data_IF_841770310647
#
_entry.id   IF_841770310647
#
_cell.length_a   1.000
_cell.length_b   1.000
_cell.length_c   1.000
_cell.angle_alpha   90.00
_cell.angle_beta   90.00
_cell.angle_gamma   90.00
#
_symmetry.space_group_name_H-M   'P 1'
#
loop_
_entity.id
_entity.type
_entity.pdbx_description
1 polymer ?
#
# COMPACT_ATOMS: atom_id res chain seq x y z
N UNK A 1 38.31 8.03 14.68
CA UNK A 1 37.05 7.02 13.93
C UNK A 1 35.76 8.35 14.01
N UNK A 2 35.77 8.48 12.55
CA UNK A 2 34.50 9.30 11.95
C UNK A 2 32.74 9.28 13.29
N UNK A 3 32.44 10.44 13.41
CA UNK A 3 31.56 10.28 14.39
C UNK A 3 30.28 10.03 13.82
N UNK A 4 29.47 8.77 14.36
CA UNK A 4 28.67 8.16 12.88
C UNK A 4 27.21 9.52 13.46
N UNK A 5 26.49 9.47 12.38
CA UNK A 5 25.37 10.57 12.35
C UNK A 5 24.12 9.47 12.89
N UNK A 6 23.30 9.82 14.02
CA UNK A 6 21.89 9.30 14.25
C UNK A 6 21.13 10.36 13.24
N UNK A 7 20.28 9.86 12.35
CA UNK A 7 19.18 10.46 11.81
C UNK A 7 17.65 10.27 12.45
N UNK A 8 17.07 10.87 12.96
CA UNK A 8 15.85 10.60 13.64
C UNK A 8 15.09 9.90 12.95
N UNK A 9 14.60 10.34 11.94
CA UNK A 9 13.91 9.60 10.91
C UNK A 9 13.76 7.67 11.23
N UNK A 10 15.06 7.63 10.79
CA UNK A 10 15.68 6.04 10.73
C UNK A 10 15.55 5.66 12.30
N UNK A 11 16.15 6.54 13.33
CA UNK A 11 15.54 5.89 14.78
C UNK A 11 14.49 5.92 15.16
N UNK A 12 13.12 6.60 14.56
CA UNK A 12 12.04 5.93 14.66
C UNK A 12 11.44 5.19 14.36
N UNK A 13 12.20 4.44 13.36
CA UNK A 13 11.36 3.26 12.19
C UNK A 13 11.74 1.77 13.61
N UNK A 14 12.75 2.09 14.37
CA UNK A 14 13.35 1.17 15.19
C UNK A 14 12.33 0.84 16.48
N UNK A 15 11.97 -0.19 17.20
CA UNK A 15 11.42 -0.13 18.23
C UNK A 15 11.78 0.41 19.34
N UNK A 16 11.78 1.03 20.20
CA UNK A 16 12.55 1.33 21.29
C UNK A 16 12.32 0.31 22.70
N UNK A 17 14.17 -0.35 23.04
CA UNK A 17 14.15 -0.81 23.94
C UNK A 17 13.12 -0.48 25.31
N UNK A 18 12.63 -1.00 26.39
CA UNK A 18 12.75 -0.80 27.87
C UNK A 18 13.47 -0.32 28.58
N UNK A 19 13.42 0.34 29.42
CA UNK A 19 14.60 0.46 30.67
C UNK A 19 15.62 -0.59 30.25
N UNK A 20 14.92 -2.21 31.38
CA UNK A 20 15.26 -2.71 31.86
C UNK A 20 16.27 -4.09 30.89
N UNK A 21 15.20 -3.68 29.17
CA UNK A 21 16.08 -4.30 28.07
C UNK A 21 17.28 -3.92 27.68
N UNK A 22 17.93 -2.87 28.30
CA UNK A 22 18.34 -1.57 27.51
C UNK A 22 19.77 -1.90 28.60
N UNK A 23 19.31 -1.73 30.14
CA UNK A 23 20.27 -2.28 30.72
C UNK A 23 20.91 -3.14 30.64
N UNK A 24 20.31 -4.59 30.77
CA UNK A 24 20.75 -5.97 30.42
C UNK A 24 21.41 -5.45 29.02
N UNK A 25 21.04 -4.98 28.01
CA UNK A 25 21.89 -5.26 26.54
C UNK A 25 23.56 -4.08 26.92
N UNK A 26 23.27 -3.27 27.76
CA UNK A 26 24.47 -2.81 27.99
C UNK A 26 25.53 -3.27 29.05
N UNK A 27 24.75 -4.04 30.17
CA UNK A 27 25.67 -5.48 31.20
C UNK A 27 26.21 -6.40 30.21
N UNK A 28 25.11 -6.91 29.32
CA UNK A 28 25.77 -7.89 28.08
C UNK A 28 27.32 -7.40 27.46
N UNK A 29 27.24 -6.18 27.20
CA UNK A 29 28.28 -5.80 26.06
C UNK A 29 29.44 -5.23 27.35
N UNK A 30 29.12 -5.01 28.01
CA UNK A 30 29.98 -4.78 29.00
C UNK A 30 30.84 -5.71 29.69
N UNK A 31 30.17 -6.78 29.71
CA UNK A 31 30.85 -8.58 30.12
C UNK A 31 31.66 -8.88 29.12
N UNK A 32 31.08 -8.46 28.03
CA UNK A 32 32.03 -8.93 26.72
C UNK A 32 32.79 -8.59 25.97
N UNK A 33 33.01 -7.21 26.56
CA UNK A 33 34.14 -6.09 26.65
C UNK A 33 33.96 -5.56 25.06
N UNK A 34 33.03 -5.90 24.10
CA UNK A 34 33.17 -5.89 22.37
C UNK A 34 31.66 -6.06 22.52
N UNK A 35 31.44 -4.84 20.97
CA UNK A 35 30.22 -4.87 19.69
C UNK A 35 29.98 -5.83 18.80
N UNK A 36 30.13 -7.58 19.47
CA UNK A 36 29.94 -8.80 18.46
C UNK A 36 29.65 -7.83 17.51
N UNK A 37 27.80 -7.53 17.63
CA UNK A 37 27.53 -7.13 16.31
C UNK A 37 27.67 -5.98 15.34
N UNK A 38 27.80 -5.61 14.79
CA UNK A 38 28.29 -4.84 13.62
C UNK A 38 27.50 -3.52 13.61
N UNK A 39 27.68 -1.85 13.96
CA UNK A 39 26.60 -1.19 13.45
C UNK A 39 26.37 -1.48 12.15
N UNK A 40 25.25 -1.14 11.21
CA UNK A 40 24.96 -0.97 9.23
C UNK A 40 24.87 0.57 9.64
N UNK A 41 25.40 1.14 8.59
CA UNK A 41 25.67 2.65 8.28
C UNK A 41 25.66 2.60 6.69
N UNK A 42 24.90 3.71 6.75
CA UNK A 42 24.84 4.53 4.89
C UNK A 42 25.48 5.86 4.92
N UNK A 43 26.65 6.72 4.42
CA UNK A 43 26.98 7.60 4.23
C UNK A 43 27.31 8.16 5.61
N UNK A 44 28.19 7.29 6.26
CA UNK A 44 28.49 7.65 8.12
C UNK A 44 26.53 8.08 8.75
N UNK A 45 26.08 7.47 7.88
CA UNK A 45 24.29 7.34 9.28
C UNK A 45 23.96 6.39 9.11
N UNK A 46 23.58 5.80 10.92
CA UNK A 46 23.25 4.78 11.04
C UNK A 46 22.07 4.32 10.69
N UNK A 47 22.00 3.09 10.45
CA UNK A 47 20.70 2.21 9.76
C UNK A 47 19.91 1.16 10.63
N UNK A 48 21.00 0.35 11.06
CA UNK A 48 20.95 -0.70 13.01
C UNK A 48 21.72 -0.61 13.52
N UNK A 49 21.55 -0.56 15.14
CA UNK A 49 22.55 -0.73 16.02
C UNK A 49 22.53 1.08 16.97
N UNK A 50 21.48 1.55 16.78
CA UNK A 50 21.21 2.79 17.69
C UNK A 50 21.34 2.58 19.01
N UNK A 51 20.53 1.71 19.81
CA UNK A 51 21.25 1.59 20.75
C UNK A 51 22.79 1.13 21.53
N UNK A 52 23.15 0.24 20.82
CA UNK A 52 24.57 -0.03 20.81
C UNK A 52 25.49 0.98 20.39
N UNK A 53 25.17 1.87 19.59
CA UNK A 53 26.35 2.91 19.31
C UNK A 53 25.95 3.58 20.27
N UNK A 54 24.74 3.85 21.59
CA UNK A 54 24.60 4.59 22.83
C UNK A 54 25.37 4.70 23.74
N UNK A 55 25.50 2.68 23.99
CA UNK A 55 26.19 2.44 24.81
C UNK A 55 27.72 2.21 24.22
N UNK A 56 28.07 2.73 22.90
CA UNK A 56 29.68 2.72 22.66
C UNK A 56 29.85 4.31 23.60
N UNK A 57 29.12 4.96 22.77
CA UNK A 57 29.42 6.39 22.95
C UNK A 57 29.36 6.52 25.23
N UNK A 58 28.72 6.20 25.47
CA UNK A 58 29.21 5.80 27.11
C UNK A 58 30.58 5.46 27.38
N UNK A 59 30.58 4.20 26.71
CA UNK A 59 31.67 3.41 27.07
C UNK A 59 33.07 3.23 25.79
N UNK A 60 33.72 4.51 25.69
CA UNK A 60 34.54 4.34 24.46
C UNK A 60 35.80 3.53 24.35
N UNK A 61 36.00 2.32 25.69
CA UNK A 61 36.76 1.49 25.15
C UNK A 61 36.59 0.50 24.74
N UNK A 62 34.92 0.34 24.11
CA UNK A 62 34.71 -0.84 23.97
C UNK A 62 34.73 -1.13 22.33
N UNK A 63 35.25 -2.52 21.67
CA UNK A 63 35.64 -2.28 20.42
C UNK A 63 34.64 -2.60 19.84
N UNK A 64 34.00 -2.11 18.33
CA UNK A 64 33.39 -2.41 17.73
C UNK A 64 33.49 -2.66 16.39
N UNK A 65 32.47 -2.86 15.10
CA UNK A 65 32.84 -2.68 13.63
C UNK A 65 31.38 -2.74 12.68
N UNK A 66 32.12 -1.95 11.99
CA UNK A 66 31.01 -1.13 10.77
C UNK A 66 30.76 -2.23 9.51
N UNK A 67 29.70 -2.31 9.37
CA UNK A 67 29.55 -2.45 7.87
C UNK A 67 28.84 -1.59 7.01
N UNK A 68 29.50 -0.81 6.38
CA UNK A 68 29.20 -0.23 5.06
C UNK A 68 27.77 -0.78 4.27
N UNK A 69 26.57 0.02 3.85
CA UNK A 69 25.94 -0.19 3.20
C UNK A 69 25.64 1.10 2.26
N UNK A 70 25.49 0.80 0.47
CA UNK A 70 25.07 1.21 -0.09
C UNK A 70 23.42 1.25 -0.40
N UNK A 71 22.80 2.67 -0.75
CA UNK A 71 21.94 2.81 -1.65
C UNK A 71 21.48 4.18 -2.75
N UNK A 72 21.06 4.06 -3.08
CA UNK A 72 20.61 5.12 -4.22
C UNK A 72 19.98 6.27 -4.10
N UNK A 73 19.29 5.78 -2.87
CA UNK A 73 18.43 7.52 -2.09
C UNK A 73 17.62 6.74 -0.69
N UNK A 74 17.76 8.14 -0.16
CA UNK A 74 17.28 7.73 1.43
C UNK A 74 15.64 6.73 1.64
N UNK A 75 14.95 6.71 0.62
CA UNK A 75 13.58 5.62 0.54
C UNK A 75 14.10 4.46 0.69
N UNK A 76 15.17 4.02 0.04
CA UNK A 76 15.44 2.54 -0.22
C UNK A 76 16.18 2.22 1.39
N UNK A 77 17.10 3.24 1.85
CA UNK A 77 17.70 3.27 2.87
C UNK A 77 16.14 2.94 4.11
N UNK A 78 15.55 3.95 4.36
CA UNK A 78 14.02 3.41 4.94
C UNK A 78 13.31 2.31 4.72
N UNK A 79 13.20 1.67 3.57
CA UNK A 79 12.60 0.29 3.00
C UNK A 79 13.66 -0.63 3.74
N UNK A 80 14.46 -0.94 3.35
CA UNK A 80 15.62 -1.27 3.95
C UNK A 80 15.48 -1.32 5.68
N UNK A 81 15.80 -0.31 6.29
CA UNK A 81 15.56 -0.34 8.10
C UNK A 81 14.19 -1.19 8.31
N UNK A 82 12.91 -1.04 7.41
CA UNK A 82 11.46 -1.19 7.76
C UNK A 82 11.65 -2.71 7.39
N UNK A 83 11.81 -3.37 6.58
CA UNK A 83 11.75 -4.92 5.98
C UNK A 83 12.90 -5.53 7.01
N UNK A 84 14.12 -5.17 7.68
CA UNK A 84 15.36 -5.79 8.14
C UNK A 84 14.62 -5.79 10.14
N UNK A 85 13.87 -4.84 10.19
CA UNK A 85 13.15 -4.35 11.57
C UNK A 85 11.64 -5.79 11.82
N UNK A 86 11.45 -5.94 10.37
CA UNK A 86 10.05 -7.12 10.09
C UNK A 86 10.73 -8.42 10.65
N UNK A 87 11.61 -8.69 10.22
CA UNK A 87 12.44 -9.74 10.86
C UNK A 87 13.00 -10.30 12.17
N UNK A 88 12.06 -9.19 12.93
CA UNK A 88 12.68 -9.40 14.47
C UNK A 88 11.08 -10.35 14.98
N UNK A 89 11.73 -10.89 16.10
CA UNK A 89 10.41 -12.41 16.81
C UNK A 89 9.88 -11.55 17.75
N UNK A 90 10.10 -10.43 17.88
CA UNK A 90 9.31 -9.62 19.51
C UNK A 90 8.84 -8.40 19.18
N UNK A 91 8.01 -8.43 17.74
CA UNK A 91 7.21 -7.23 17.16
C UNK A 91 5.77 -7.63 17.58
N UNK A 92 5.09 -6.56 18.29
CA UNK A 92 3.61 -6.22 18.18
C UNK A 92 2.95 -6.45 17.08
N UNK A 93 1.98 -6.91 16.92
CA UNK A 93 0.79 -6.81 15.66
C UNK A 93 0.63 -5.21 15.29
N UNK A 94 1.20 -4.13 16.36
CA UNK A 94 0.82 -2.86 15.91
C UNK A 94 2.23 -2.28 15.25
N UNK A 95 3.29 -2.79 15.96
CA UNK A 95 4.68 -2.13 15.66
C UNK A 95 4.73 -3.22 13.97
N UNK A 96 4.27 -4.44 13.50
CA UNK A 96 4.37 -5.38 12.74
C UNK A 96 3.48 -4.28 11.51
N UNK A 97 2.35 -3.95 11.80
CA UNK A 97 1.11 -3.74 10.80
C UNK A 97 2.28 -2.14 10.64
N UNK A 98 2.94 -1.51 11.68
CA UNK A 98 3.37 -0.22 11.18
C UNK A 98 4.14 0.06 10.60
N UNK A 99 5.22 -0.88 10.33
CA UNK A 99 6.31 -1.37 9.58
C UNK A 99 6.34 -1.84 8.01
N UNK A 100 4.97 -2.63 7.91
CA UNK A 100 4.86 -2.75 6.91
C UNK A 100 4.65 -1.64 5.64
N UNK A 101 3.63 -0.73 6.68
CA UNK A 101 2.54 0.80 6.23
C UNK A 101 3.95 1.42 6.23
N UNK A 102 5.06 1.52 6.54
CA UNK A 102 6.41 2.59 6.74
C UNK A 102 7.19 2.21 5.39
N UNK A 103 7.39 0.81 5.24
CA UNK A 103 8.15 -0.12 3.95
C UNK A 103 7.26 0.57 2.78
N UNK A 104 5.89 0.00 2.48
CA UNK A 104 5.30 0.75 1.53
C UNK A 104 5.56 2.10 1.19
N UNK A 105 5.27 2.79 2.51
CA UNK A 105 5.09 4.52 2.07
C UNK A 105 6.61 4.76 1.43
N UNK A 106 7.76 4.12 1.87
CA UNK A 106 8.73 3.93 1.78
C UNK A 106 9.41 3.72 0.12
N UNK A 107 8.85 2.16 -0.23
CA UNK A 107 8.95 2.08 -1.97
C UNK A 107 8.13 2.70 -2.96
N UNK A 108 7.36 3.23 -2.41
CA UNK A 108 5.99 4.20 -3.51
C UNK A 108 7.03 5.50 -3.75
N UNK A 109 8.04 6.12 -2.61
CA UNK A 109 9.12 7.02 -2.57
C UNK A 109 9.96 6.82 -3.64
N UNK A 110 10.99 5.41 -3.22
CA UNK A 110 11.49 5.64 -3.87
C UNK A 110 11.19 5.21 -5.48
N UNK A 111 10.86 4.59 -6.25
CA UNK A 111 10.20 4.12 -7.40
C UNK A 111 9.17 5.02 -8.05
N UNK A 112 8.81 6.31 -7.11
CA UNK A 112 7.87 7.13 -7.67
C UNK A 112 8.09 8.80 -7.15
N UNK A 113 8.94 9.09 -6.55
CA UNK A 113 9.23 10.51 -6.09
C UNK A 113 8.78 11.44 -7.16
N UNK A 114 8.69 12.35 -6.67
CA UNK A 114 8.12 13.74 -6.99
C UNK A 114 8.25 13.69 -8.77
N UNK A 115 7.33 12.96 -9.32
CA UNK A 115 7.66 13.73 -11.13
C UNK A 115 6.95 14.98 -11.70
N UNK A 116 8.15 15.71 -11.45
CA UNK A 116 8.02 17.10 -12.32
C UNK A 116 7.89 16.44 -13.39
N UNK A 117 6.46 16.59 -14.59
CA UNK A 117 5.83 16.41 -15.41
C UNK A 117 7.61 16.20 -16.28
N UNK A 118 8.11 15.90 -16.58
CA UNK A 118 9.07 15.48 -17.51
C UNK A 118 8.86 14.69 -18.74
N UNK A 119 8.22 14.41 -19.81
CA UNK A 119 7.84 13.49 -20.66
C UNK A 119 9.10 13.12 -21.49
N UNK A 120 8.70 11.61 -20.53
CA UNK A 120 9.35 10.83 -21.12
C UNK A 120 8.72 9.00 -21.13
N UNK A 121 8.28 8.31 -22.17
CA UNK A 121 7.28 7.25 -21.93
C UNK A 121 8.10 5.87 -21.39
N UNK A 122 8.28 5.39 -20.61
CA UNK A 122 8.71 4.21 -19.50
C UNK A 122 7.21 3.99 -19.28
N UNK A 123 6.94 2.71 -18.52
CA UNK A 123 5.66 2.06 -18.30
C UNK A 123 6.07 2.28 -16.71
N UNK A 124 5.69 3.31 -15.98
CA UNK A 124 5.85 2.93 -14.19
C UNK A 124 5.57 1.37 -14.05
N UNK A 125 6.46 0.98 -13.00
CA UNK A 125 6.52 0.24 -11.87
C UNK A 125 5.13 0.63 -11.23
N UNK A 126 4.08 -0.46 -11.38
CA UNK A 126 2.94 0.05 -10.77
C UNK A 126 2.55 -0.11 -9.38
N UNK A 127 2.48 0.88 -8.47
CA UNK A 127 2.13 0.60 -6.88
C UNK A 127 1.60 -0.27 -6.92
N UNK A 128 1.19 -1.16 -8.05
CA UNK A 128 -0.11 -2.93 -8.03
C UNK A 128 1.54 -4.10 -7.78
N UNK A 129 2.69 -3.48 -8.05
CA UNK A 129 3.88 -4.64 -8.05
C UNK A 129 4.85 -4.10 -6.46
N UNK A 130 4.72 -3.08 -6.14
CA UNK A 130 5.14 -2.88 -4.93
C UNK A 130 4.43 -3.24 -3.80
N UNK A 131 2.65 -3.20 -3.87
CA UNK A 131 2.14 -4.13 -2.81
C UNK A 131 2.25 -5.16 -3.26
N UNK A 132 2.25 -5.98 -3.86
CA UNK A 132 2.02 -7.23 -4.50
C UNK A 132 3.79 -7.83 -3.77
N UNK A 133 4.82 -7.40 -3.97
CA UNK A 133 6.10 -8.03 -3.03
C UNK A 133 6.11 -7.86 -1.69
N UNK A 134 5.55 -6.74 -1.27
CA UNK A 134 5.29 -6.63 0.20
C UNK A 134 4.45 -7.42 0.78
N UNK A 135 3.43 -8.04 -0.01
CA UNK A 135 2.54 -8.85 0.58
C UNK A 135 2.72 -10.12 0.40
N UNK A 136 3.52 -10.41 -0.55
CA UNK A 136 4.30 -11.90 -0.48
C UNK A 136 5.28 -11.91 0.48
N UNK A 137 6.88 -10.77 0.59
CA UNK A 137 7.51 -11.04 1.49
C UNK A 137 7.00 -11.35 3.06
N UNK A 138 5.83 -10.51 3.44
CA UNK A 138 5.12 -10.57 4.59
C UNK A 138 4.51 -11.58 5.09
N UNK A 139 4.18 -11.98 4.12
CA UNK A 139 2.42 -13.44 4.34
C UNK A 139 1.13 -12.44 3.93
N UNK A 140 0.89 -11.43 3.75
CA UNK A 140 -0.20 -10.73 3.82
C UNK A 140 -0.98 -10.88 2.60
N UNK A 141 -1.96 -10.02 2.71
CA UNK A 141 -2.76 -9.46 0.97
C UNK A 141 -2.43 -8.28 0.28
N UNK A 142 -2.03 -7.98 -0.65
CA UNK A 142 -2.35 -6.23 -1.14
C UNK A 142 -3.04 -5.62 -0.34
N UNK A 143 -4.18 -5.82 0.16
CA UNK A 143 -5.45 -4.85 0.46
C UNK A 143 -4.68 -4.58 1.96
N UNK A 144 -4.47 -5.67 2.74
CA UNK A 144 -3.38 -5.50 4.08
C UNK A 144 -2.39 -4.58 3.75
N UNK A 145 -1.41 -4.48 2.76
CA UNK A 145 -0.50 -4.03 2.51
C UNK A 145 -0.28 -2.26 2.28
N UNK A 146 -1.80 -1.55 1.77
CA UNK A 146 -2.35 -0.60 1.53
C UNK A 146 -3.33 -0.05 2.85
N UNK A 147 -3.81 -0.52 3.86
CA UNK A 147 -4.44 -0.16 4.94
C UNK A 147 -3.29 -0.05 5.81
N UNK A 148 -2.04 -0.85 5.56
CA UNK A 148 -0.90 -0.75 6.54
C UNK A 148 -0.36 0.50 6.44
N UNK A 149 -0.71 1.05 5.28
CA UNK A 149 0.07 2.26 4.74
C UNK A 149 -0.77 3.51 5.32
N UNK A 150 -1.83 3.65 5.10
CA UNK A 150 -3.02 4.33 5.96
C UNK A 150 -3.07 4.25 7.26
N UNK A 151 -2.89 3.33 8.49
CA UNK A 151 -2.50 2.74 9.25
C UNK A 151 -0.74 3.78 10.17
N UNK A 152 -0.13 3.63 9.33
CA UNK A 152 1.30 4.13 9.26
C UNK A 152 1.38 5.62 9.60
N UNK A 153 0.61 6.30 8.22
CA UNK A 153 0.15 7.56 7.87
C UNK A 153 -0.39 8.28 9.14
N UNK A 154 -1.12 7.51 9.43
CA UNK A 154 -2.55 8.03 10.95
C UNK A 154 -1.11 7.98 12.11
N UNK A 155 -0.65 6.78 12.89
CA UNK A 155 -0.01 6.98 13.71
C UNK A 155 1.36 8.35 14.03
N UNK A 156 2.30 8.48 12.55
CA UNK A 156 2.78 9.79 12.40
C UNK A 156 2.07 11.21 12.63
N UNK A 157 0.84 11.21 11.91
CA UNK A 157 0.42 12.45 12.30
C UNK A 157 -0.36 12.87 13.47
N UNK A 158 -0.82 11.07 14.41
CA UNK A 158 -0.82 11.18 15.65
C UNK A 158 -0.17 11.59 16.63
N UNK A 159 1.35 11.20 16.58
CA UNK A 159 2.43 11.71 17.29
C UNK A 159 3.09 13.33 16.75
N UNK A 160 2.61 13.51 15.97
CA UNK A 160 2.88 15.26 15.16
C UNK A 160 1.72 15.89 15.95
N UNK A 161 0.74 15.40 16.60
CA UNK A 161 -0.53 16.29 16.54
C UNK A 161 -0.38 16.38 18.45
N UNK A 162 0.43 15.05 19.15
CA UNK A 162 0.08 14.31 20.08
C UNK A 162 1.37 13.88 20.51
N UNK A 163 2.76 14.20 21.21
CA UNK A 163 3.81 13.59 20.92
C UNK A 163 3.71 12.44 22.38
N UNK A 164 4.09 11.24 21.92
CA UNK A 164 3.95 9.98 22.91
C UNK A 164 3.20 9.31 22.49
N UNK A 165 2.14 9.64 21.80
CA UNK A 165 0.88 8.77 21.18
C UNK A 165 1.45 7.90 20.38
N UNK A 166 2.18 7.82 19.56
CA UNK A 166 3.04 6.30 18.95
C UNK A 166 3.34 5.30 19.55
N UNK A 167 4.10 5.57 20.90
CA UNK A 167 4.26 4.65 21.35
C UNK A 167 3.53 3.59 22.26
N UNK A 168 2.75 4.48 22.73
CA UNK A 168 1.07 4.06 23.46
C UNK A 168 0.41 3.00 22.36
N UNK A 169 0.19 3.31 21.03
CA UNK A 169 -0.37 2.68 20.14
C UNK A 169 0.67 1.65 20.06
N UNK A 170 2.00 1.43 19.85
CA UNK A 170 2.59 0.91 19.02
C UNK A 170 3.43 -0.59 20.06
N UNK A 171 3.28 -0.17 21.39
CA UNK A 171 3.14 -1.01 22.24
C UNK A 171 1.73 -1.62 22.80
N UNK A 172 0.84 -0.94 22.10
CA UNK A 172 -0.51 -1.97 22.65
C UNK A 172 -1.03 -1.29 23.94
N UNK A 173 -0.79 -0.68 24.44
CA UNK A 173 -0.82 -0.17 25.69
C UNK A 173 -2.63 0.79 25.66
N UNK A 174 -2.84 1.37 24.72
CA UNK A 174 -3.89 2.13 23.86
C UNK A 174 -3.94 1.21 22.53
N UNK A 175 -5.56 0.81 22.29
CA UNK A 175 -5.81 -0.19 21.29
C UNK A 175 -7.20 0.30 20.23
N UNK A 176 -6.95 1.79 19.74
CA UNK A 176 -7.19 2.29 18.93
C UNK A 176 -7.77 1.25 17.35
N UNK A 177 -8.99 1.52 17.35
CA UNK A 177 -9.38 0.96 15.53
C UNK A 177 -8.88 1.42 14.52
N UNK A 178 -8.06 0.79 13.45
CA UNK A 178 -7.25 1.18 12.18
C UNK A 178 -7.65 2.01 11.94
N UNK A 179 -9.01 2.11 11.52
CA UNK A 179 -9.98 3.57 11.13
C UNK A 179 -9.88 4.27 11.80
N UNK A 180 -9.78 4.64 12.83
CA UNK A 180 -9.88 5.89 13.72
C UNK A 180 -8.64 6.38 13.36
N UNK A 181 -7.13 5.56 13.68
CA UNK A 181 -5.96 6.08 13.57
C UNK A 181 -5.81 6.87 12.33
N UNK A 182 -6.06 5.98 10.93
CA UNK A 182 -5.95 6.73 9.31
C UNK A 182 -6.57 7.56 9.59
N UNK A 183 -7.88 8.28 10.21
CA UNK A 183 -8.80 9.30 10.21
C UNK A 183 -7.69 10.36 10.80
N UNK A 184 -6.79 10.23 11.71
CA UNK A 184 -5.92 11.79 11.96
C UNK A 184 -5.11 11.92 10.35
N UNK A 185 -4.77 11.08 10.16
CA UNK A 185 -3.96 11.46 8.67
C UNK A 185 -5.23 12.67 7.80
N UNK A 186 -6.14 12.10 7.52
CA UNK A 186 -7.12 12.64 6.71
C UNK A 186 -7.88 13.86 7.12
N UNK A 187 -7.33 14.23 8.36
CA UNK A 187 -8.17 15.47 8.84
C UNK A 187 -7.15 16.69 8.83
N UNK A 188 -8.08 17.80 9.23
CA UNK A 188 -7.34 18.78 8.59
C UNK A 188 -6.34 19.35 10.02
N UNK A 189 -5.12 20.05 9.41
CA UNK A 189 -4.29 20.23 10.45
C UNK A 189 -4.68 20.30 11.95
N UNK A 190 -5.71 21.15 11.90
CA UNK A 190 -6.36 21.77 13.15
C UNK A 190 -7.23 21.08 14.34
N UNK A 191 -7.52 19.75 13.45
CA UNK A 191 -8.45 18.46 13.87
C UNK A 191 -7.63 18.01 14.23
N UNK A 192 -5.84 17.87 13.61
CA UNK A 192 -5.56 16.16 14.43
C UNK A 192 -5.70 16.18 15.71
N UNK A 193 -5.34 17.28 16.77
CA UNK A 193 -4.93 17.55 18.05
C UNK A 193 -6.19 16.31 18.77
N UNK A 194 -7.27 16.66 18.71
CA UNK A 194 -8.93 16.45 18.98
C UNK A 194 -8.75 14.71 18.78
N UNK A 195 -8.65 14.87 17.28
CA UNK A 195 -8.58 12.79 16.75
C UNK A 195 -7.71 12.08 17.41
N UNK A 196 -6.34 12.47 17.88
CA UNK A 196 -5.23 12.02 18.28
C UNK A 196 -5.76 11.98 19.93
N UNK A 197 -6.09 12.69 20.78
CA UNK A 197 -6.76 12.62 21.91
C UNK A 197 -7.63 11.53 21.74
N UNK A 198 -8.86 11.14 21.00
CA UNK A 198 -9.80 10.66 21.07
C UNK A 198 -9.20 9.19 21.45
N UNK A 199 -8.29 9.22 20.53
CA UNK A 199 -7.45 7.61 20.14
C UNK A 199 -7.31 6.78 21.61
N UNK A 200 -7.01 7.91 22.43
CA UNK A 200 -6.63 7.06 24.08
C UNK A 200 -8.06 6.77 24.67
N UNK A 201 -9.47 7.42 24.16
CA UNK A 201 -10.65 7.12 24.99
C UNK A 201 -10.84 5.98 24.34
N UNK A 202 -11.64 5.43 25.52
CA UNK A 202 -12.11 3.58 25.19
C UNK A 202 -13.22 3.39 24.30
N UNK A 203 -13.33 2.46 23.72
CA UNK A 203 -14.37 1.96 23.13
C UNK A 203 -15.78 2.48 23.41
N UNK A 204 -15.99 2.71 24.80
CA UNK A 204 -17.30 3.17 25.08
C UNK A 204 -17.36 4.34 25.87
N UNK A 205 -16.30 4.99 25.54
CA UNK A 205 -16.58 6.55 25.85
C UNK A 205 -16.05 7.32 24.49
N UNK A 206 -15.95 7.22 23.40
CA UNK A 206 -16.27 7.57 22.47
C UNK A 206 -17.56 7.97 22.21
N UNK A 207 -17.41 9.10 21.50
CA UNK A 207 -19.25 9.89 20.85
C UNK A 207 -19.53 9.49 19.91
N UNK A 208 -20.25 8.23 19.96
CA UNK A 208 -20.75 7.01 18.67
C UNK A 208 -21.51 8.43 18.11
N UNK A 209 -20.88 8.49 17.19
CA UNK A 209 -21.35 9.12 15.68
C UNK A 209 -23.29 8.65 15.69
N UNK A 210 -24.65 9.14 15.94
CA UNK A 210 -25.37 8.28 15.58
C UNK A 210 -25.39 7.39 14.09
N UNK A 211 -25.06 5.99 13.96
CA UNK A 211 -25.14 5.37 12.64
C UNK A 211 -26.07 5.90 12.12
N UNK A 212 -26.00 6.32 11.23
CA UNK A 212 -27.13 6.62 10.14
C UNK A 212 -28.09 5.46 10.34
N UNK A 213 -29.40 5.39 10.53
CA UNK A 213 -30.21 4.50 10.88
C UNK A 213 -30.30 3.55 9.75
N UNK A 214 -29.46 2.11 10.35
CA UNK A 214 -29.69 1.62 8.98
C UNK A 214 -31.30 0.82 8.95
N UNK A 215 -31.90 0.89 8.25
CA UNK A 215 -33.28 0.55 7.98
C UNK A 215 -32.71 -0.87 8.19
N UNK A 216 -33.26 -1.35 9.30
CA UNK A 216 -33.15 -2.88 9.58
C UNK A 216 -33.79 -3.83 8.58
N UNK A 217 -32.62 -4.45 8.08
CA UNK A 217 -32.99 -5.11 6.78
C UNK A 217 -34.17 -6.17 7.06
N UNK A 218 -35.33 -6.21 6.16
CA UNK A 218 -36.42 -6.75 6.36
C UNK A 218 -36.68 -7.76 6.92
N UNK A 219 -37.60 -8.59 7.88
CA UNK A 219 -37.60 -9.69 7.92
C UNK A 219 -37.14 -10.75 7.00
N UNK A 220 -36.65 -12.24 7.18
CA UNK A 220 -35.95 -12.70 6.24
C UNK A 220 -37.70 -13.55 5.35
N UNK A 221 -38.81 -13.20 5.78
CA UNK A 221 -39.78 -13.49 5.02
C UNK A 221 -39.96 -12.19 4.19
N UNK A 222 -40.37 -11.39 4.23
CA UNK A 222 -40.09 -10.14 3.45
C UNK A 222 -38.81 -10.00 2.65
N UNK A 223 -37.98 -10.37 2.67
CA UNK A 223 -36.70 -10.18 1.47
C UNK A 223 -37.06 -11.68 0.44
N UNK A 224 -37.99 -12.70 1.06
CA UNK A 224 -38.03 -14.02 0.51
C UNK A 224 -39.43 -13.37 -0.48
N UNK A 225 -40.23 -12.59 -0.27
CA UNK A 225 -41.25 -12.40 -0.67
C UNK A 225 -40.57 -11.32 -2.38
N UNK A 226 -39.60 -10.39 -1.77
CA UNK A 226 -39.32 -8.87 -2.60
C UNK A 226 -38.22 -10.18 -3.40
N UNK A 227 -37.58 -10.95 -3.39
CA UNK A 227 -36.83 -11.81 -4.36
C UNK A 227 -37.69 -12.75 -4.95
N UNK A 228 -38.70 -13.19 -4.30
CA UNK A 228 -40.08 -13.86 -5.75
C UNK A 228 -40.64 -12.98 -6.08
N UNK A 229 -40.85 -11.85 -6.15
CA UNK A 229 -41.33 -10.56 -6.70
C UNK A 229 -40.33 -10.04 -8.13
N UNK A 230 -39.30 -10.03 -7.42
CA UNK A 230 -38.04 -9.91 -8.24
C UNK A 230 -37.62 -11.02 -9.56
N UNK A 231 -37.99 -11.62 -9.09
CA UNK A 231 -37.57 -13.08 -9.88
C UNK A 231 -39.41 -13.02 -10.80
N UNK A 232 -40.06 -12.90 -10.58
CA UNK A 232 -41.29 -12.99 -10.93
C UNK A 232 -41.37 -11.68 -12.07
N UNK A 233 -40.53 -10.49 -11.76
CA UNK A 233 -40.90 -9.69 -12.92
C UNK A 233 -39.54 -10.13 -13.70
N UNK A 234 -38.43 -10.47 -13.38
CA UNK A 234 -37.39 -10.57 -14.05
C UNK A 234 -38.01 -12.18 -15.37
N UNK A 235 -38.79 -12.86 -14.83
CA UNK A 235 -39.45 -14.15 -15.56
C UNK A 235 -40.43 -13.62 -16.60
N UNK A 236 -41.28 -12.72 -16.02
CA UNK A 236 -41.74 -11.90 -17.12
C UNK A 236 -41.13 -10.60 -18.27
N UNK A 237 -40.00 -10.65 -17.45
CA UNK A 237 -39.28 -9.31 -18.24
C UNK A 237 -38.32 -10.60 -19.21
N UNK A 238 -38.83 -11.85 -19.24
CA UNK A 238 -38.00 -13.03 -20.26
C UNK A 238 -38.96 -13.68 -21.12
N UNK A 239 -40.23 -13.09 -20.64
CA UNK A 239 -41.46 -13.85 -21.50
C UNK A 239 -41.89 -13.03 -22.27
N UNK A 240 -41.42 -11.29 -22.13
CA UNK A 240 -41.59 -10.18 -22.81
C UNK A 240 -40.91 -9.95 -23.94
N UNK A 241 -39.41 -10.53 -23.93
CA UNK A 241 -38.50 -10.89 -24.98
C UNK A 241 -38.95 -11.16 -26.02
N UNK A 242 -39.04 -11.12 -27.17
CA UNK A 242 -39.45 -11.84 -28.79
C UNK A 242 -38.60 -12.34 -28.51
N UNK A 243 -38.66 -13.32 -29.46
CA UNK A 243 -37.67 -14.63 -29.56
C UNK A 243 -36.47 -13.42 -30.52
N UNK A 244 -34.93 -13.49 -30.27
CA UNK A 244 -34.08 -13.00 -31.07
C UNK A 244 -34.35 -13.65 -32.17
N UNK A 245 -34.91 -12.50 -33.06
CA UNK A 245 -34.87 -12.37 -33.98
C UNK A 245 -33.17 -12.82 -35.05
N UNK A 246 -33.04 -13.39 -35.75
CA UNK A 246 -31.55 -13.16 -36.93
C UNK A 246 -31.19 -12.07 -37.09
N UNK A 247 -32.47 -10.92 -37.42
CA UNK A 247 -32.31 -9.62 -37.78
C UNK A 247 -31.75 -8.79 -36.59
N UNK A 248 -32.23 -8.81 -35.17
CA UNK A 248 -32.10 -8.37 -33.92
C UNK A 248 -30.94 -8.75 -33.47
N UNK A 249 -30.26 -9.76 -33.76
CA UNK A 249 -28.51 -10.10 -33.57
C UNK A 249 -28.25 -9.25 -34.53
N UNK A 250 -28.15 -9.17 -35.76
CA UNK A 250 -27.56 -8.21 -36.12
C UNK A 250 -27.66 -6.99 -36.41
N UNK A 251 -28.70 -6.56 -36.00
CA UNK A 251 -29.18 -4.83 -35.72
C UNK A 251 -27.78 -4.80 -34.09
N UNK A 252 -27.79 -5.54 -33.27
CA UNK A 252 -26.76 -5.42 -32.46
C UNK A 252 -25.71 -5.93 -32.69
N UNK A 253 -25.27 -6.78 -33.28
CA UNK A 253 -23.36 -6.98 -33.76
C UNK A 253 -23.16 -5.49 -34.39
N UNK A 254 -24.10 -4.94 -34.92
CA UNK A 254 -23.91 -3.84 -36.30
C UNK A 254 -23.47 -2.53 -35.14
N UNK A 255 -24.11 -2.21 -33.85
CA UNK A 255 -23.81 -1.66 -32.78
C UNK A 255 -22.84 -1.82 -32.43
N UNK A 256 -22.27 -2.59 -32.20
CA UNK A 256 -21.02 -3.52 -31.47
C UNK A 256 -19.86 -3.07 -32.46
N UNK A 257 -19.97 -3.20 -33.62
CA UNK A 257 -18.93 -3.11 -34.27
C UNK A 257 -18.79 -1.87 -34.72
N UNK A 258 -20.00 -0.48 -34.65
CA UNK A 258 -19.66 0.47 -34.64
C UNK A 258 -18.63 1.68 -33.12
N UNK A 259 -19.23 0.85 -32.28
CA UNK A 259 -18.78 0.92 -30.93
C UNK A 259 -17.60 0.74 -30.69
N UNK A 260 -17.07 -0.51 -31.48
CA UNK A 260 -15.74 -1.01 -31.27
C UNK A 260 -14.35 0.20 -32.25
N UNK A 261 -15.62 0.73 -33.60
CA UNK A 261 -14.91 1.61 -34.58
C UNK A 261 -14.54 3.02 -33.74
N UNK A 262 -15.67 3.33 -32.83
CA UNK A 262 -15.21 4.68 -31.94
C UNK A 262 -14.38 4.55 -31.05
N UNK A 263 -14.01 3.67 -30.32
CA UNK A 263 -12.76 3.49 -29.60
C UNK A 263 -11.60 2.99 -29.49
N UNK A 264 -11.49 2.37 -31.31
CA UNK A 264 -10.54 2.94 -32.26
C UNK A 264 -10.09 4.23 -32.69
N UNK A 265 -10.55 4.77 -32.60
CA UNK A 265 -10.70 6.25 -33.35
C UNK A 265 -9.99 7.27 -31.91
N UNK A 266 -10.75 6.87 -30.96
CA UNK A 266 -10.30 7.71 -29.79
C UNK A 266 -8.90 7.13 -29.61
N UNK A 267 -8.95 5.73 -29.15
CA UNK A 267 -7.18 5.91 -29.13
C UNK A 267 -5.97 6.10 -30.24
N UNK A 268 -6.44 6.40 -31.26
CA UNK A 268 -5.29 6.95 -32.46
C UNK A 268 -5.88 8.54 -32.38
N UNK A 269 -6.95 9.09 -31.95
CA UNK A 269 -6.59 10.84 -31.60
C UNK A 269 -5.90 11.24 -30.04
N UNK A 270 -5.98 9.88 -29.00
CA UNK A 270 -4.60 9.98 -28.01
C UNK A 270 -3.59 9.83 -28.13
N UNK A 271 -3.66 8.51 -28.66
CA UNK A 271 -2.14 7.99 -29.37
C UNK A 271 -1.66 7.95 -30.57
N UNK A 272 -1.40 9.07 -31.32
CA UNK A 272 -1.37 9.76 -32.97
C UNK A 272 0.26 9.07 -33.33
N UNK A 273 0.98 8.46 -32.24
CA UNK A 273 2.35 7.93 -32.47
C UNK A 273 1.68 6.33 -33.34
N UNK A 274 0.91 5.80 -33.15
CA UNK A 274 0.62 4.28 -32.94
C UNK A 274 0.53 4.63 -35.11
N UNK A 275 -0.05 5.63 -35.29
CA UNK A 275 -0.27 5.66 -36.84
C UNK A 275 1.24 5.74 -37.56
N UNK A 276 1.84 6.63 -36.77
CA UNK A 276 2.99 6.89 -37.87
C UNK A 276 4.44 6.66 -37.60
N UNK A 277 4.45 5.98 -36.12
CA UNK A 277 6.10 6.01 -35.76
C UNK A 277 6.16 4.28 -36.33
N UNK A 278 7.42 4.27 -36.94
CA UNK A 278 8.14 3.13 -37.37
C UNK A 278 8.41 2.17 -36.56
N UNK A 279 8.09 2.74 -35.24
CA UNK A 279 8.39 1.04 -34.37
C UNK A 279 7.24 0.45 -34.09
N UNK A 280 5.80 1.52 -34.35
CA UNK A 280 4.79 0.53 -33.52
C UNK A 280 4.16 0.38 -34.83
N UNK A 281 3.69 1.44 -35.58
CA UNK A 281 2.82 0.88 -36.71
C UNK A 281 2.91 -0.32 -37.20
N UNK A 282 4.25 -1.22 -37.33
CA UNK A 282 3.91 -2.79 -37.46
C UNK A 282 3.71 -3.55 -37.01
N UNK A 283 3.94 -2.82 -35.40
CA UNK A 283 2.57 -4.18 -34.39
C UNK A 283 1.34 -3.30 -34.54
N UNK A 284 0.79 -2.75 -35.11
CA UNK A 284 -0.55 -1.98 -35.07
C UNK A 284 -1.00 -3.48 -36.20
N UNK A 285 -0.05 -2.73 -37.22
CA UNK A 285 -0.65 -3.74 -38.90
C UNK A 285 -1.08 -5.63 -38.33
N UNK A 286 0.30 -5.41 -37.77
CA UNK A 286 0.07 -6.89 -37.24
C UNK A 286 -1.36 -7.60 -36.27
N UNK A 287 -1.78 -6.43 -35.35
CA UNK A 287 -2.68 -6.58 -34.46
C UNK A 287 -4.00 -6.56 -34.98
N UNK A 288 -4.16 -5.81 -36.16
CA UNK A 288 -5.26 -5.18 -37.72
C UNK A 288 -5.48 -6.59 -38.42
N UNK A 289 -4.44 -7.31 -39.09
CA UNK A 289 -3.90 -8.62 -39.65
C UNK A 289 -5.15 -9.81 -38.54
N UNK A 290 -5.28 -9.80 -37.88
CA UNK A 290 -6.24 -10.58 -36.78
C UNK A 290 -7.54 -10.11 -37.38
N UNK A 291 -7.55 -8.91 -37.21
CA UNK A 291 -9.36 -9.05 -36.99
C UNK A 291 -9.51 -9.57 -38.90
N UNK A 292 -8.45 -8.80 -39.82
CA UNK A 292 -8.98 -8.71 -40.99
C UNK A 292 -8.93 -11.09 -41.30
N UNK A 293 -7.91 -11.13 -40.86
CA UNK A 293 -8.03 -13.10 -41.06
C UNK A 293 -9.55 -13.45 -40.66
N UNK A 294 -10.17 -12.74 -39.02
CA UNK A 294 -11.27 -12.89 -38.82
C UNK A 294 -12.20 -12.90 -39.60
N UNK A 295 -12.56 -11.76 -40.31
CA UNK A 295 -13.67 -11.22 -40.99
C UNK A 295 -13.46 -12.31 -42.20
N UNK A 296 -11.83 -12.68 -42.60
CA UNK A 296 -12.09 -13.42 -44.05
C UNK A 296 -12.57 -15.32 -43.39
N UNK A 297 -12.31 -15.31 -42.19
CA UNK A 297 -13.01 -16.57 -41.90
C UNK A 297 -14.36 -16.65 -41.91
N UNK A 298 -14.96 -16.06 -41.62
CA UNK A 298 -16.56 -15.58 -42.06
C UNK A 298 -16.91 -15.79 -43.09
N UNK A 299 -16.67 -14.45 -43.89
CA UNK A 299 -16.78 -14.53 -45.41
C UNK A 299 -16.30 -15.70 -45.94
N UNK A 300 -15.38 -16.70 -45.77
CA UNK A 300 -15.35 -18.19 -46.56
C UNK A 300 -16.75 -18.85 -46.20
N UNK A 301 -17.34 -18.83 -45.07
CA UNK A 301 -18.09 -19.39 -44.58
C UNK A 301 -17.17 -20.46 -43.28
N UNK A 302 -17.42 -20.51 -42.23
CA UNK A 302 -16.84 -21.14 -40.89
C UNK A 302 -17.58 -23.27 -41.51
N UNK A 303 -16.76 -23.68 -41.98
CA UNK A 303 -17.35 -24.89 -42.07
C UNK A 303 -16.66 -25.83 -40.85
N UNK A 304 -17.63 -26.03 -39.83
CA UNK A 304 -17.27 -26.77 -38.72
C UNK A 304 -15.44 -27.88 -38.61
#
# INVERSE_FOLDING_TARGET
>A
MDRLIIDPEFRDKIPPLTEDEFTLLEENILSDGAVFSPLIVWDGTILDGHNRYEIIQKHPELTYAVHKMSFDNRYEALSWICKHQLGRRNLTPQQKKYLIGQRYEAEKMAHGGERVATVQNEPLPSSHKTRAQIANDTSTSESYVMRAGWYAQGVDAAEEALPGIKQEILTGAIKPTETAVAAVAKAAPEERPRLAADLKKSKDDRDKKPRPAYHKAPPAASRKAEMQKIAEISAEMERDKAPSTEENVLCSLDGEIVSFMELFDRIFQEYPRLLSDSHYRPKLIQIMQKMKQYIADIEGGRTE
#
